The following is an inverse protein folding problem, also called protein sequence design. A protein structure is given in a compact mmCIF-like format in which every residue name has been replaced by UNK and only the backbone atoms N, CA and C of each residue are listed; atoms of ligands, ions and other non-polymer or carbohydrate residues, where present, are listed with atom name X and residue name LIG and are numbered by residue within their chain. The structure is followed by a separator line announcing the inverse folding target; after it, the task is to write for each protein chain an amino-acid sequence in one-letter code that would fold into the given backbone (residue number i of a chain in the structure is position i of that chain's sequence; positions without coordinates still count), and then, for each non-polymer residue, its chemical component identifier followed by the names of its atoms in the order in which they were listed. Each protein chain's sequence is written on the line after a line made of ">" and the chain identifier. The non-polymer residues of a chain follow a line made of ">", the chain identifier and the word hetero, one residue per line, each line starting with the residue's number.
data_IF_595207191816
#
_entry.id   IF_595207191816
#
_cell.length_a   1.000
_cell.length_b   1.000
_cell.length_c   1.000
_cell.angle_alpha   90.00
_cell.angle_beta   90.00
_cell.angle_gamma   90.00
#
_symmetry.space_group_name_H-M   'P 1'
#
loop_
_entity.id
_entity.type
_entity.pdbx_description
1 polymer ?
#
# COMPACT_ATOMS: atom_id res chain seq x y z
N UNK A 1 17.77 13.15 4.74
CA UNK A 1 17.89 13.47 3.12
C UNK A 1 16.61 12.56 3.38
N UNK A 2 15.75 13.59 2.03
CA UNK A 2 14.05 13.31 1.80
C UNK A 2 13.97 12.17 1.33
N UNK A 3 13.11 11.45 1.72
CA UNK A 3 12.31 9.98 0.96
C UNK A 3 12.20 9.77 -0.37
N UNK A 4 11.86 10.79 -1.19
CA UNK A 4 11.89 11.11 -2.52
C UNK A 4 11.48 12.38 -3.18
N UNK A 5 12.54 12.82 -3.69
CA UNK A 5 12.38 14.15 -4.07
C UNK A 5 12.12 14.19 -5.43
N UNK A 6 10.65 14.77 -6.61
CA UNK A 6 10.59 14.63 -7.81
C UNK A 6 11.26 15.74 -8.74
N UNK A 7 12.13 16.10 -8.32
CA UNK A 7 13.42 16.77 -8.89
C UNK A 7 14.02 16.05 -9.92
N UNK A 8 14.87 14.87 -9.00
CA UNK A 8 15.45 14.18 -9.00
C UNK A 8 15.22 12.92 -9.77
N UNK A 9 13.28 12.39 -9.99
CA UNK A 9 12.96 11.83 -10.57
C UNK A 9 11.86 12.01 -11.63
N UNK A 10 12.41 13.19 -12.24
CA UNK A 10 11.60 13.97 -13.65
C UNK A 10 10.73 13.54 -14.54
N UNK A 11 11.18 11.83 -14.77
CA UNK A 11 10.91 11.14 -16.01
C UNK A 11 9.89 10.34 -15.46
N UNK A 12 9.93 9.27 -14.16
CA UNK A 12 9.61 8.94 -13.78
C UNK A 12 7.64 9.22 -13.13
N UNK A 13 8.37 10.53 -12.59
CA UNK A 13 7.21 11.39 -11.80
C UNK A 13 6.46 11.85 -12.61
N UNK A 14 6.87 12.77 -13.84
CA UNK A 14 6.11 14.10 -14.51
C UNK A 14 5.97 12.99 -15.59
N UNK A 15 6.02 12.22 -16.57
CA UNK A 15 5.72 11.23 -17.05
C UNK A 15 5.16 9.88 -17.46
N UNK A 16 5.72 9.36 -15.77
CA UNK A 16 5.16 7.83 -16.10
C UNK A 16 5.65 7.19 -16.76
N UNK A 17 6.63 6.86 -17.23
CA UNK A 17 7.49 6.75 -18.59
C UNK A 17 8.16 5.40 -18.49
N UNK A 18 9.03 5.70 -17.29
CA UNK A 18 9.58 3.97 -16.69
C UNK A 18 8.84 2.99 -16.41
N UNK A 19 7.65 2.96 -15.77
CA UNK A 19 6.26 1.74 -15.95
C UNK A 19 5.36 2.34 -16.44
N UNK A 20 5.17 2.74 -17.80
CA UNK A 20 4.16 2.39 -18.55
C UNK A 20 3.84 1.28 -19.40
N UNK A 21 5.17 0.08 -19.07
CA UNK A 21 5.15 -0.80 -19.47
C UNK A 21 4.89 -1.81 -18.66
N UNK A 22 4.96 -1.38 -17.71
CA UNK A 22 4.33 -2.69 -16.50
C UNK A 22 2.71 -3.22 -16.59
N UNK A 23 3.07 -4.78 -16.13
CA UNK A 23 2.16 -5.51 -16.46
C UNK A 23 0.53 -4.71 -15.95
N UNK A 24 0.87 -4.06 -14.60
CA UNK A 24 0.07 -3.52 -13.64
C UNK A 24 -0.71 -2.15 -14.55
N UNK A 25 0.16 -1.52 -15.30
CA UNK A 25 -0.08 -0.52 -15.91
C UNK A 25 -1.15 -0.97 -17.34
N UNK A 26 -0.48 -1.70 -18.13
CA UNK A 26 -1.06 -2.62 -19.46
C UNK A 26 -2.15 -3.40 -19.08
N UNK A 27 -2.62 -4.44 -17.94
CA UNK A 27 -3.61 -4.97 -17.83
C UNK A 27 -5.01 -4.57 -17.46
N UNK A 28 -6.11 -3.91 -17.40
CA UNK A 28 -7.44 -3.56 -16.78
C UNK A 28 -8.03 -4.55 -15.51
N UNK A 29 -7.81 -3.78 -14.43
CA UNK A 29 -8.49 -4.48 -13.30
C UNK A 29 -7.21 -4.99 -12.59
N UNK A 30 -5.94 -4.94 -12.78
CA UNK A 30 -4.96 -4.98 -12.02
C UNK A 30 -4.27 -3.46 -11.19
N UNK A 31 -3.86 -3.67 -10.16
CA UNK A 31 -3.24 -2.50 -9.51
C UNK A 31 -4.12 -1.09 -9.47
N UNK A 32 -5.99 -1.16 -9.35
CA UNK A 32 -6.10 -0.03 -9.46
C UNK A 32 -7.24 0.07 -8.30
N UNK A 33 -7.48 1.07 -7.33
CA UNK A 33 -8.39 1.73 -6.76
C UNK A 33 -9.71 1.62 -7.21
N UNK A 34 -10.72 0.58 -6.58
CA UNK A 34 -12.19 0.35 -6.92
C UNK A 34 -11.68 -0.62 -7.93
N UNK A 35 -12.98 -0.10 -9.41
CA UNK A 35 -13.56 -1.47 -10.13
C UNK A 35 -13.85 -0.53 -11.23
N UNK A 36 -14.00 -0.87 -12.33
CA UNK A 36 -15.38 -0.86 -13.20
C UNK A 36 -16.53 -1.53 -13.11
N UNK A 37 -16.27 -2.83 -13.15
CA UNK A 37 -17.54 -3.76 -12.83
C UNK A 37 -18.09 -3.50 -11.37
N UNK A 38 -17.60 -2.47 -10.49
CA UNK A 38 -18.45 -2.39 -9.16
C UNK A 38 -18.95 -0.98 -9.22
N UNK A 39 -18.59 -0.35 -10.67
CA UNK A 39 -19.44 1.11 -10.58
C UNK A 39 -18.59 2.53 -10.13
N UNK A 40 -17.64 1.91 -9.03
CA UNK A 40 -16.56 2.71 -7.91
C UNK A 40 -15.20 2.78 -8.71
N UNK A 41 -14.92 3.47 -10.15
CA UNK A 41 -13.11 3.91 -10.00
C UNK A 41 -12.63 4.78 -9.66
N UNK A 42 -11.77 4.59 -8.94
CA UNK A 42 -10.94 6.23 -8.33
C UNK A 42 -9.97 5.67 -9.46
N UNK A 43 -9.27 4.79 -9.74
CA UNK A 43 -7.73 5.05 -10.59
C UNK A 43 -6.75 3.56 -10.48
N UNK A 44 -5.64 4.09 -11.62
CA UNK A 44 -4.60 2.95 -11.55
C UNK A 44 -3.32 3.93 -10.46
N UNK A 45 -2.79 2.71 -10.12
CA UNK A 45 -1.59 2.67 -8.58
C UNK A 45 -0.66 3.29 -10.02
N UNK A 46 -0.76 2.41 -11.06
CA UNK A 46 0.87 2.78 -12.10
C UNK A 46 0.14 3.55 -13.54
N UNK A 47 1.00 3.97 -13.60
CA UNK A 47 2.13 4.66 -13.12
C UNK A 47 1.91 5.46 -12.37
N UNK A 48 3.19 5.73 -11.39
CA UNK A 48 3.62 6.40 -10.00
C UNK A 48 3.88 7.54 -10.69
N UNK A 49 2.89 8.37 -11.70
CA UNK A 49 3.25 9.69 -11.90
C UNK A 49 2.53 10.52 -10.53
N UNK A 50 3.02 11.90 -10.71
CA UNK A 50 2.49 12.66 -9.93
C UNK A 50 1.34 13.52 -10.33
N UNK A 51 0.37 13.07 -11.47
CA UNK A 51 -0.82 13.30 -12.07
C UNK A 51 -1.79 11.90 -11.95
N UNK A 52 -3.22 12.56 -12.16
CA UNK A 52 -4.05 11.70 -12.73
C UNK A 52 -5.37 12.49 -13.34
N UNK A 53 -5.80 12.20 -14.13
CA UNK A 53 -7.05 12.11 -14.29
C UNK A 53 -8.41 11.68 -13.93
N UNK A 54 -9.14 12.33 -12.78
CA UNK A 54 -9.99 11.67 -11.50
C UNK A 54 -10.98 13.43 -11.56
N UNK A 55 -11.83 13.59 -11.55
CA UNK A 55 -13.00 14.69 -11.29
C UNK A 55 -13.35 14.97 -10.03
N UNK A 56 -13.11 13.79 -9.13
CA UNK A 56 -13.30 13.53 -7.63
C UNK A 56 -12.31 14.06 -6.93
N UNK A 57 -11.87 15.13 -6.58
CA UNK A 57 -10.55 15.39 -5.99
C UNK A 57 -10.02 14.54 -4.42
N UNK A 58 -11.22 13.89 -3.86
CA UNK A 58 -11.23 13.07 -2.51
C UNK A 58 -10.21 11.53 -3.25
N UNK A 59 -11.01 11.33 -4.26
CA UNK A 59 -10.43 9.99 -5.13
C UNK A 59 -9.11 10.53 -5.64
N UNK A 60 -8.78 11.32 -5.70
CA UNK A 60 -7.54 11.40 -6.74
C UNK A 60 -6.49 11.83 -6.03
N UNK A 61 -6.79 12.46 -4.80
CA UNK A 61 -5.38 12.66 -3.24
C UNK A 61 -5.75 11.26 -2.81
N UNK A 62 -6.35 10.48 -2.77
CA UNK A 62 -6.68 9.28 -2.25
C UNK A 62 -5.52 8.18 -2.62
N UNK A 63 -5.56 8.52 -3.86
CA UNK A 63 -4.73 7.52 -5.43
C UNK A 63 -3.39 8.16 -5.14
N UNK A 64 -3.23 9.56 -5.03
CA UNK A 64 -2.13 10.06 -4.97
C UNK A 64 -1.31 9.54 -3.45
N UNK A 65 -1.85 9.13 -2.49
CA UNK A 65 -1.42 9.12 -1.31
C UNK A 65 -1.25 7.66 -1.49
N UNK A 66 -2.26 6.54 -1.82
CA UNK A 66 -1.73 4.98 -2.35
C UNK A 66 -0.37 4.87 -2.89
N UNK A 67 -0.23 5.53 -4.59
CA UNK A 67 0.89 5.82 -5.11
C UNK A 67 2.05 5.97 -4.24
N UNK A 68 1.97 7.00 -3.38
CA UNK A 68 3.28 7.35 -2.56
C UNK A 68 3.86 6.36 -1.58
N UNK A 69 2.70 5.95 -0.56
CA UNK A 69 2.87 4.72 -0.19
C UNK A 69 3.49 3.50 -0.73
N UNK A 70 3.02 3.21 -1.60
CA UNK A 70 3.17 1.94 -2.67
C UNK A 70 4.50 2.30 -3.08
N UNK A 71 5.45 3.54 -3.76
CA UNK A 71 6.87 3.38 -3.84
C UNK A 71 7.70 3.26 -2.43
N UNK A 72 7.47 3.99 -1.51
CA UNK A 72 8.45 3.87 -0.55
C UNK A 72 8.56 2.48 0.15
N UNK A 73 7.38 1.39 0.03
CA UNK A 73 6.47 0.48 0.98
C UNK A 73 7.56 -0.43 -0.44
N UNK A 74 8.15 -0.65 -1.42
CA UNK A 74 8.87 -1.49 -2.51
C UNK A 74 10.06 -1.12 -2.41
N UNK A 75 10.96 -2.12 -2.78
CA UNK A 75 12.40 -2.01 -3.21
C UNK A 75 12.41 -2.18 -4.56
N UNK A 76 13.13 -1.49 -5.51
CA UNK A 76 13.91 -1.34 -7.15
C UNK A 76 12.66 -0.68 -7.63
N UNK A 77 11.79 -0.09 -7.22
CA UNK A 77 11.52 0.36 -8.04
C UNK A 77 11.97 1.37 -9.30
N UNK A 78 11.38 1.79 -10.28
CA UNK A 78 12.39 3.15 -10.91
C UNK A 78 12.03 4.04 -10.87
N UNK A 79 12.61 4.47 -9.99
CA UNK A 79 12.13 5.78 -9.04
C UNK A 79 13.84 6.18 -8.47
N UNK A 80 14.09 7.29 -8.43
CA UNK A 80 15.12 8.37 -7.26
C UNK A 80 14.20 7.96 -6.22
N UNK A 81 14.30 7.60 -5.24
CA UNK A 81 13.99 7.22 -3.75
C UNK A 81 14.50 6.66 -2.67
N UNK A 82 14.33 6.57 -1.59
CA UNK A 82 15.12 6.26 -0.27
C UNK A 82 14.03 4.64 0.45
N UNK A 83 13.69 4.01 0.06
CA UNK A 83 12.68 3.21 0.57
C UNK A 83 13.22 2.84 2.02
N UNK A 84 11.57 2.69 2.55
CA UNK A 84 11.37 2.69 4.44
C UNK A 84 10.77 1.05 4.45
N UNK A 85 12.25 0.04 4.14
CA UNK A 85 11.67 -1.35 4.05
C UNK A 85 13.03 -1.50 5.38
N UNK A 86 12.30 -2.07 6.56
CA UNK A 86 13.06 -2.56 7.43
C UNK A 86 13.80 -4.11 6.77
N UNK A 87 14.49 -4.73 7.03
CA UNK A 87 15.46 -6.13 7.08
C UNK A 87 14.75 -7.04 7.99
N UNK A 88 13.90 -8.25 7.75
CA UNK A 88 13.07 -9.02 8.48
C UNK A 88 15.01 -9.59 9.35
N UNK A 89 14.77 -9.56 10.48
CA UNK A 89 15.62 -10.20 11.83
C UNK A 89 14.65 -11.12 12.07
N UNK A 90 15.81 -12.31 12.98
CA UNK A 90 15.16 -13.00 13.63
C UNK A 90 13.93 -12.76 15.13
N UNK A 91 13.04 -12.71 14.99
CA UNK A 91 12.14 -12.00 15.85
C UNK A 91 11.39 -11.05 15.95
N UNK A 92 11.94 -10.40 14.39
CA UNK A 92 11.36 -9.02 13.62
C UNK A 92 11.16 -9.40 12.51
N UNK A 93 9.09 -9.54 12.03
CA UNK A 93 8.86 -9.60 10.83
C UNK A 93 8.33 -7.90 10.28
N UNK A 94 8.95 -7.52 9.46
CA UNK A 94 8.15 -6.48 8.78
C UNK A 94 6.87 -5.92 8.00
N UNK A 95 6.26 -4.89 8.11
CA UNK A 95 5.51 -4.94 6.81
C UNK A 95 6.16 -5.21 5.50
N UNK A 96 5.13 -6.10 4.79
CA UNK A 96 5.14 -6.35 3.27
C UNK A 96 4.87 -5.50 2.76
N UNK A 97 4.83 -5.31 1.50
CA UNK A 97 4.64 -4.22 0.28
C UNK A 97 2.83 -3.81 0.55
N UNK A 98 2.66 -2.41 0.83
CA UNK A 98 1.32 -2.33 0.29
C UNK A 98 0.71 -2.68 -1.10
N UNK A 99 -0.35 -3.00 -0.46
CA UNK A 99 -1.64 -3.79 -1.59
C UNK A 99 -2.59 -3.03 -1.59
N UNK A 100 -3.75 -2.01 -2.79
CA UNK A 100 -4.55 -1.55 -2.48
C UNK A 100 -5.82 -2.27 -1.98
N UNK A 101 -6.72 -2.08 -1.23
CA UNK A 101 -7.89 -2.66 -0.86
C UNK A 101 -7.32 -3.99 0.09
N UNK A 102 -6.38 -4.39 0.36
CA UNK A 102 -5.59 -5.15 1.61
C UNK A 102 -5.50 -4.48 2.96
N UNK A 103 -6.24 -4.60 3.65
CA UNK A 103 -6.03 -3.97 4.96
C UNK A 103 -5.11 -4.78 5.71
N UNK A 104 -4.64 -5.95 5.65
CA UNK A 104 -3.44 -6.22 6.18
C UNK A 104 -2.08 -6.06 6.05
N UNK A 105 -2.24 -5.41 4.70
CA UNK A 105 -0.97 -4.42 4.09
C UNK A 105 -0.67 -3.46 4.36
N UNK A 106 -1.82 -2.73 4.78
CA UNK A 106 -1.47 -1.26 5.32
C UNK A 106 -2.91 -0.74 5.50
N UNK A 107 -3.16 0.11 6.40
CA UNK A 107 -4.54 1.37 6.40
C UNK A 107 -4.00 2.83 6.08
N UNK A 108 -5.05 3.55 6.05
CA UNK A 108 -5.14 4.98 5.68
C UNK A 108 -5.97 5.72 6.39
N UNK A 109 -5.42 6.40 7.73
CA UNK A 109 -6.25 7.35 8.44
C UNK A 109 -6.66 8.50 7.88
N UNK A 110 -7.70 9.44 7.48
CA UNK A 110 -8.06 11.09 6.95
C UNK A 110 -7.22 12.32 8.25
N UNK A 111 -6.41 13.16 7.40
CA UNK A 111 -5.95 14.20 8.40
C UNK A 111 -6.82 14.99 8.08
N UNK A 112 -6.67 15.61 6.74
CA UNK A 112 -7.32 16.62 6.16
C UNK A 112 -8.39 16.50 4.80
N UNK A 113 -9.63 16.81 4.70
CA UNK A 113 -9.65 18.08 5.54
C UNK A 113 -10.72 18.36 6.95
N UNK A 114 -11.14 17.09 7.26
CA UNK A 114 -11.35 16.64 8.94
C UNK A 114 -10.64 15.37 9.11
N UNK A 115 -10.16 15.62 9.98
CA UNK A 115 -9.72 14.04 11.13
C UNK A 115 -10.52 12.99 11.09
N UNK A 116 -10.20 11.87 10.42
CA UNK A 116 -11.06 10.61 11.24
C UNK A 116 -10.66 9.94 12.14
N UNK A 117 -11.10 9.38 13.38
CA UNK A 117 -10.58 8.59 14.54
C UNK A 117 -10.65 7.15 14.05
N UNK A 118 -10.62 6.46 12.47
CA UNK A 118 -10.47 5.51 12.16
C UNK A 118 -10.12 5.61 10.66
N UNK A 119 -9.04 3.84 10.57
CA UNK A 119 -8.88 3.49 9.27
C UNK A 119 -9.54 2.74 8.38
N UNK A 120 -9.02 3.32 6.82
CA UNK A 120 -9.56 1.97 5.95
C UNK A 120 -8.62 2.01 5.32
N UNK A 121 -8.79 1.22 4.41
CA UNK A 121 -8.50 1.28 3.04
C UNK A 121 -8.84 1.63 1.62
N UNK A 122 -8.16 2.13 0.39
CA UNK A 122 -9.02 2.38 -0.31
C UNK A 122 -9.88 1.32 -1.45
N UNK A 123 -10.75 1.75 -2.26
CA UNK A 123 -11.74 2.50 -2.17
C UNK A 123 -12.29 2.14 -0.78
N UNK A 124 -13.09 3.17 -0.32
CA UNK A 124 -14.14 2.63 1.12
C UNK A 124 -15.60 3.68 0.87
N UNK A 125 -16.50 3.47 1.71
CA UNK A 125 -17.48 4.04 1.60
C UNK A 125 -18.16 5.12 2.88
N UNK A 126 -17.24 5.62 3.19
CA UNK A 126 -16.99 6.60 4.13
C UNK A 126 -17.27 8.06 3.69
N UNK A 127 -18.16 8.88 4.29
CA UNK A 127 -18.22 10.29 3.63
C UNK A 127 -16.93 11.04 3.32
N UNK A 128 -16.81 11.48 1.90
CA UNK A 128 -15.99 11.81 1.25
C UNK A 128 -16.08 13.34 1.72
N UNK A 129 -15.33 13.69 2.93
CA UNK A 129 -15.13 15.26 2.52
C UNK A 129 -14.19 16.01 1.98
N UNK A 130 -15.20 16.88 1.22
CA UNK A 130 -14.11 17.80 0.23
C UNK A 130 -13.33 19.29 0.67
N UNK A 131 -11.76 19.25 0.68
CA UNK A 131 -11.05 19.63 0.96
C UNK A 131 -11.53 21.55 -0.14
N UNK A 132 -11.54 22.68 0.32
CA UNK A 132 -11.80 23.74 -0.19
C UNK A 132 -11.06 24.21 -1.04
N UNK A 133 -9.49 23.92 -0.58
CA UNK A 133 -8.32 24.62 -1.07
C UNK A 133 -7.50 22.93 -2.00
N UNK A 134 -8.41 22.01 -1.78
CA UNK A 134 -7.63 20.56 -2.29
C UNK A 134 -7.31 20.01 -1.37
N UNK A 135 -6.34 20.75 -0.79
CA UNK A 135 -5.39 19.92 0.47
C UNK A 135 -5.86 18.92 1.48
N UNK A 136 -5.58 17.59 0.80
CA UNK A 136 -5.78 16.39 1.37
C UNK A 136 -4.64 15.76 2.16
N UNK A 137 -4.94 15.25 3.44
CA UNK A 137 -3.40 14.21 3.75
C UNK A 137 -4.07 13.26 4.72
N UNK A 138 -2.73 11.89 4.79
CA UNK A 138 -3.30 10.77 5.35
C UNK A 138 -2.29 10.44 6.00
N UNK A 139 -2.46 9.65 7.19
CA UNK A 139 -1.35 8.68 8.08
C UNK A 139 -1.43 7.52 7.37
N UNK A 140 -0.46 7.02 6.94
CA UNK A 140 -0.15 5.32 6.67
C UNK A 140 0.02 3.98 7.73
N UNK A 141 -0.92 3.20 8.00
CA UNK A 141 -0.26 2.72 9.15
C UNK A 141 -0.29 1.30 8.45
N UNK A 142 1.01 0.87 8.74
CA UNK A 142 1.12 -0.66 8.52
C UNK A 142 1.65 -1.31 9.92
N UNK A 143 1.04 -2.89 9.88
CA UNK A 143 1.40 -4.06 10.67
C UNK A 143 2.88 -4.36 11.00
N UNK A 144 3.56 -4.13 11.73
CA UNK A 144 4.88 -4.69 12.53
C UNK A 144 4.43 -5.62 12.96
N UNK A 145 4.65 -7.03 12.91
CA UNK A 145 5.30 -8.32 13.89
C UNK A 145 6.40 -8.23 14.81
N UNK A 146 6.38 -8.61 15.88
CA UNK A 146 7.45 -8.98 16.61
C UNK A 146 7.03 -10.00 17.13
N UNK A 147 8.23 -11.39 17.16
CA UNK A 147 7.61 -12.25 18.31
C UNK A 147 9.25 -12.82 19.19
N UNK A 148 8.53 -12.97 20.30
CA UNK A 148 9.55 -13.12 21.15
C UNK A 148 10.33 -14.08 20.76
N UNK A 149 11.82 -14.42 21.03
CA UNK A 149 12.84 -15.55 20.69
C UNK A 149 12.96 -16.78 21.68
N UNK A 150 11.62 -17.73 21.25
CA UNK A 150 11.83 -18.84 22.06
C UNK A 150 12.22 -20.06 21.81
N UNK A 151 13.38 -19.66 21.21
CA UNK A 151 14.68 -20.80 20.31
C UNK A 151 14.65 -21.75 19.55
N UNK A 152 13.54 -21.27 18.13
CA UNK A 152 13.05 -22.04 17.20
C UNK A 152 13.14 -20.98 16.25
N UNK A 153 13.90 -21.80 15.27
CA UNK A 153 13.25 -20.72 14.27
C UNK A 153 12.33 -20.75 12.85
N UNK A 154 11.60 -19.33 13.04
CA UNK A 154 10.19 -19.30 12.30
C UNK A 154 10.82 -19.63 10.91
N UNK A 155 10.18 -20.40 10.19
CA UNK A 155 10.12 -21.01 8.81
C UNK A 155 9.30 -20.45 7.41
N UNK A 156 8.09 -19.93 8.06
CA UNK A 156 7.41 -19.44 7.13
C UNK A 156 5.92 -19.67 8.11
N UNK A 157 4.62 -18.95 7.12
CA UNK A 157 3.53 -19.29 7.76
C UNK A 157 2.71 -19.25 6.50
N UNK A 158 1.71 -20.01 5.92
CA UNK A 158 0.64 -19.53 5.20
C UNK A 158 -0.99 -19.27 5.42
N UNK A 159 -1.36 -18.32 5.37
CA UNK A 159 -2.56 -18.17 5.78
C UNK A 159 -3.66 -18.86 4.86
N UNK A 160 -4.34 -20.43 5.01
CA UNK A 160 -5.21 -21.33 4.16
C UNK A 160 -6.47 -20.38 4.23
N UNK A 161 -7.09 -19.62 3.17
CA UNK A 161 -8.15 -18.91 3.47
C UNK A 161 -8.92 -20.32 3.13
N UNK A 162 -9.73 -20.53 4.31
CA UNK A 162 -11.03 -21.48 4.09
C UNK A 162 -12.00 -20.62 4.16
N UNK A 163 -12.61 -20.88 2.45
CA UNK A 163 -13.78 -20.24 2.02
C UNK A 163 -15.15 -21.32 3.09
N UNK A 164 -15.67 -20.82 3.44
CA UNK A 164 -16.98 -21.42 4.78
C UNK A 164 -17.14 -21.15 5.84
N UNK A 165 -16.29 -20.96 6.54
CA UNK A 165 -16.63 -20.71 8.30
C UNK A 165 -15.72 -19.49 8.51
N UNK A 166 -16.00 -18.54 9.64
CA UNK A 166 -15.45 -17.08 10.06
C UNK A 166 -14.11 -17.47 10.95
N UNK A 167 -13.45 -18.68 10.90
CA UNK A 167 -12.31 -19.08 11.54
C UNK A 167 -10.84 -18.76 10.39
N UNK A 168 -10.16 -17.90 10.80
CA UNK A 168 -8.56 -17.75 10.12
C UNK A 168 -7.83 -18.93 10.74
N UNK A 169 -7.65 -20.12 10.69
CA UNK A 169 -6.90 -21.04 11.10
C UNK A 169 -5.21 -20.34 10.39
N UNK A 170 -4.44 -19.59 10.73
CA UNK A 170 -3.00 -19.37 11.04
C UNK A 170 -2.08 -20.60 10.75
N UNK A 171 -1.27 -21.36 9.79
CA UNK A 171 -0.32 -22.46 10.62
C UNK A 171 0.76 -21.96 10.27
N UNK A 172 1.80 -22.23 11.34
CA UNK A 172 3.33 -21.81 11.49
C UNK A 172 3.50 -23.27 11.14
N UNK A 173 4.40 -23.11 9.96
CA UNK A 173 6.04 -24.28 9.85
C UNK A 173 7.13 -23.99 10.99
N UNK A 174 7.59 -24.47 11.68
CA UNK A 174 8.32 -24.62 13.20
C UNK A 174 9.66 -26.00 12.56
N UNK A 175 11.19 -25.05 12.34
CA UNK A 175 11.54 -26.39 12.35
C UNK A 175 12.26 -26.57 14.05
N UNK A 176 12.76 -27.47 14.68
CA UNK A 176 13.36 -27.74 15.48
C UNK A 176 14.67 -28.14 15.25
N UNK A 177 15.93 -27.53 15.41
CA UNK A 177 17.12 -28.30 14.97
C UNK A 177 17.60 -29.20 16.32
N UNK A 178 17.87 -30.15 16.68
CA UNK A 178 18.74 -30.73 17.72
C UNK A 178 20.24 -29.56 17.98
N UNK A 179 20.04 -29.43 19.31
CA UNK A 179 20.95 -28.82 19.77
C UNK A 179 22.31 -28.97 19.70
#
# INVERSE_FOLDING_TARGET
>A
MPYLLSTLDTVAWRYGVSESVYPGTLIPGRREIGGLTSGDMWGSVYPHSGFIHQADDYKAASLMAQRAGDVITRRGQVHVYQPRLALPQPGYLPARDLIESDARTGKWQKLSPSLSQSCAVFPNSRPRAQATDGAYAWALWRLYSCCKREGQTFLGSTDALARHSGRSASSALISRLPV
#
